data_IF_822870396842
#
_entry.id   IF_822870396842
#
_cell.length_a   1.000
_cell.length_b   1.000
_cell.length_c   1.000
_cell.angle_alpha   90.00
_cell.angle_beta   90.00
_cell.angle_gamma   90.00
#
_symmetry.space_group_name_H-M   'P 1'
#
loop_
_entity.id
_entity.type
_entity.pdbx_description
1 polymer ?
#
# COMPACT_ATOMS: atom_id res chain seq x y z
N UNK A 1 -1.96 -41.52 86.48
CA UNK A 1 -1.55 -41.44 85.56
C UNK A 1 -1.56 -40.57 84.73
N UNK A 2 -0.65 -39.68 83.75
CA UNK A 2 -0.61 -38.67 82.77
C UNK A 2 -1.72 -37.18 82.86
N UNK A 3 -0.64 -36.51 82.93
CA UNK A 3 -0.82 -35.00 82.36
C UNK A 3 -1.02 -34.73 81.09
N UNK A 4 -1.77 -33.77 80.56
CA UNK A 4 -1.65 -33.84 78.93
C UNK A 4 -2.46 -31.72 79.00
N UNK A 5 -1.05 -30.78 78.55
CA UNK A 5 -1.60 -30.02 78.58
C UNK A 5 -1.77 -29.91 76.98
N UNK A 6 -2.68 -29.13 76.41
CA UNK A 6 -2.69 -28.75 75.01
C UNK A 6 -2.78 -27.21 74.60
N UNK A 7 -1.59 -27.16 73.88
CA UNK A 7 -0.87 -25.91 73.59
C UNK A 7 -1.43 -25.23 72.50
N UNK A 8 -1.58 -23.74 72.35
CA UNK A 8 -1.84 -22.37 71.44
C UNK A 8 -1.59 -22.88 70.18
N UNK A 9 -2.30 -22.48 69.56
CA UNK A 9 -1.71 -21.85 68.06
C UNK A 9 -3.08 -20.94 67.89
N UNK A 10 -2.70 -19.53 67.91
CA UNK A 10 -2.90 -18.17 67.59
C UNK A 10 -3.07 -17.80 66.26
N UNK A 11 -3.35 -18.04 65.17
CA UNK A 11 -2.71 -17.58 64.10
C UNK A 11 -3.27 -15.97 63.68
N UNK A 12 -2.32 -15.21 63.73
CA UNK A 12 -2.26 -14.20 63.00
C UNK A 12 -2.66 -14.00 62.02
N UNK A 13 -3.69 -13.78 61.21
CA UNK A 13 -3.76 -13.71 59.89
C UNK A 13 -3.33 -12.02 59.61
N UNK A 14 -1.79 -11.69 58.95
CA UNK A 14 -1.20 -10.38 58.75
C UNK A 14 -2.28 -10.14 57.28
N UNK A 15 -2.88 -9.22 57.46
CA UNK A 15 -3.93 -8.40 55.74
C UNK A 15 -2.54 -7.62 55.19
N UNK A 16 -1.64 -7.99 54.52
CA UNK A 16 -0.61 -6.62 53.58
C UNK A 16 -2.06 -6.62 52.71
N UNK A 17 -1.66 -5.02 52.53
CA UNK A 17 -2.34 -4.46 51.58
C UNK A 17 -2.11 -4.55 50.31
N UNK A 18 -2.68 -5.45 49.33
CA UNK A 18 -2.01 -5.88 47.98
C UNK A 18 -2.36 -4.16 47.25
N UNK A 19 -1.61 -3.35 47.25
CA UNK A 19 -0.97 -2.39 46.37
C UNK A 19 -1.28 -2.75 45.16
N UNK A 20 -2.67 -2.88 44.21
CA UNK A 20 -2.62 -3.25 42.92
C UNK A 20 -1.67 -2.21 41.95
N UNK A 21 -0.51 -1.97 41.67
CA UNK A 21 -0.33 -1.75 40.18
C UNK A 21 -0.89 -1.75 38.97
N UNK A 22 -1.37 -0.32 39.02
CA UNK A 22 -1.99 -0.04 37.37
C UNK A 22 -0.90 -0.04 36.80
N UNK A 23 -0.35 -0.99 35.94
CA UNK A 23 -0.11 -0.85 35.22
C UNK A 23 -0.38 -0.36 33.85
N UNK A 24 -0.75 0.80 33.70
CA UNK A 24 -1.35 1.45 32.26
C UNK A 24 -0.96 1.04 31.04
N UNK A 25 -1.06 -0.01 30.98
CA UNK A 25 -0.51 -0.93 29.32
C UNK A 25 -1.05 0.79 28.34
N UNK A 26 0.55 1.25 28.08
CA UNK A 26 0.23 3.02 27.16
C UNK A 26 -0.50 1.86 25.61
N UNK A 27 -1.99 2.23 25.29
CA UNK A 27 -2.15 1.75 24.10
C UNK A 27 -1.41 2.59 22.83
N UNK A 28 -1.12 1.49 22.46
CA UNK A 28 -0.48 1.85 20.93
C UNK A 28 -1.12 3.21 20.75
N UNK A 29 -0.72 4.38 20.27
CA UNK A 29 -1.41 5.26 19.67
C UNK A 29 -0.71 4.71 17.98
N UNK A 30 -2.03 5.57 17.00
CA UNK A 30 -2.70 4.83 15.79
C UNK A 30 -1.58 6.27 15.25
N UNK A 31 -0.33 5.39 14.36
CA UNK A 31 0.32 6.74 13.86
C UNK A 31 -0.57 6.92 12.20
N UNK A 32 -0.86 7.64 11.66
CA UNK A 32 -1.49 7.92 10.69
C UNK A 32 -0.21 9.26 9.56
N UNK A 33 -0.51 8.60 8.44
CA UNK A 33 0.83 9.02 7.69
C UNK A 33 0.16 9.50 6.36
N UNK A 34 0.10 10.58 5.65
CA UNK A 34 -0.59 10.79 4.20
C UNK A 34 0.96 11.45 3.45
N UNK A 35 0.97 10.26 2.35
CA UNK A 35 1.31 10.82 1.33
C UNK A 35 0.95 11.40 -0.22
N UNK A 36 1.22 12.64 -1.00
CA UNK A 36 0.63 12.81 -1.91
C UNK A 36 1.90 13.46 -2.43
N UNK A 37 1.79 12.57 -4.12
CA UNK A 37 2.58 13.12 -5.28
C UNK A 37 1.88 13.88 -6.51
N UNK A 38 2.41 14.49 -7.19
CA UNK A 38 1.93 14.91 -8.75
C UNK A 38 3.38 14.67 -9.40
N UNK A 39 2.30 14.06 -10.42
CA UNK A 39 3.79 13.84 -12.36
C UNK A 39 2.78 14.96 -13.24
N UNK A 40 3.24 15.59 -14.17
CA UNK A 40 3.19 16.08 -14.79
C UNK A 40 2.31 17.69 -14.79
N UNK A 41 1.86 17.80 -16.32
CA UNK A 41 1.31 19.30 -16.23
C UNK A 41 -0.78 20.12 -16.11
N UNK A 42 -0.55 20.88 -16.47
CA UNK A 42 -2.76 21.23 -16.16
C UNK A 42 -3.20 19.92 -17.18
N UNK A 43 -2.80 19.88 -18.04
CA UNK A 43 -3.84 18.84 -19.05
C UNK A 43 -3.62 17.44 -19.39
N UNK A 44 -2.35 16.93 -19.06
CA UNK A 44 -2.00 15.48 -18.89
C UNK A 44 -1.21 15.63 -17.53
N UNK A 45 -1.70 15.09 -16.53
CA UNK A 45 -0.88 14.52 -15.07
C UNK A 45 -1.77 13.06 -14.58
N UNK A 46 -0.94 13.12 -13.63
CA UNK A 46 -1.46 11.84 -12.65
C UNK A 46 -1.36 12.21 -11.40
N UNK A 47 -2.36 12.40 -10.77
CA UNK A 47 -2.06 12.33 -8.59
C UNK A 47 -2.10 11.26 -7.92
N UNK A 48 -1.26 11.29 -6.87
CA UNK A 48 -1.33 10.00 -6.07
C UNK A 48 -1.67 10.27 -4.67
N UNK A 49 -2.28 10.12 -4.02
CA UNK A 49 -2.62 9.85 -2.18
C UNK A 49 -2.20 8.85 -1.72
N UNK A 50 -1.88 7.83 -0.94
CA UNK A 50 -1.64 7.07 0.20
C UNK A 50 -1.58 7.71 1.47
N UNK A 51 -2.23 6.73 2.08
CA UNK A 51 -2.70 7.08 3.33
C UNK A 51 -2.05 5.45 4.10
N UNK A 52 -1.42 6.33 4.87
CA UNK A 52 -0.64 4.72 5.99
C UNK A 52 -1.17 5.04 7.35
N UNK A 53 -1.47 3.85 7.76
CA UNK A 53 -2.04 3.60 9.17
C UNK A 53 -0.65 2.55 10.14
N UNK A 54 -0.62 3.03 10.75
CA UNK A 54 1.04 2.33 11.56
C UNK A 54 1.90 1.77 10.89
N UNK A 55 2.37 2.69 9.65
CA UNK A 55 3.30 2.22 8.92
C UNK A 55 2.83 1.39 7.29
N UNK A 56 1.47 1.13 8.01
CA UNK A 56 0.65 -0.15 6.53
C UNK A 56 -0.07 0.49 5.47
N UNK A 57 -0.24 0.64 4.23
CA UNK A 57 -0.90 1.08 3.76
C UNK A 57 -2.45 0.67 3.60
N UNK A 58 -3.41 1.81 4.18
CA UNK A 58 -4.74 1.59 4.54
C UNK A 58 -5.49 1.97 3.26
N UNK A 59 -4.85 3.15 2.51
CA UNK A 59 -5.75 3.51 1.32
C UNK A 59 -4.63 3.75 0.40
N UNK A 60 -5.48 4.10 -1.19
CA UNK A 60 -4.57 4.38 -2.17
C UNK A 60 -5.40 5.09 -3.44
N UNK A 61 -5.22 6.44 -3.45
CA UNK A 61 -6.03 7.19 -4.24
C UNK A 61 -5.01 7.61 -5.73
N UNK A 62 -5.69 6.91 -6.95
CA UNK A 62 -4.85 7.83 -7.82
C UNK A 62 -5.84 8.36 -9.01
N UNK A 63 -5.39 9.49 -9.37
CA UNK A 63 -5.95 10.41 -10.03
C UNK A 63 -5.43 10.86 -11.55
N UNK A 64 -6.02 10.12 -12.58
CA UNK A 64 -5.30 10.98 -14.19
C UNK A 64 -5.92 11.89 -14.79
N UNK A 65 -5.58 12.77 -15.61
CA UNK A 65 -5.96 13.59 -16.79
C UNK A 65 -5.57 13.54 -17.61
N UNK A 66 -6.22 13.84 -18.87
CA UNK A 66 -6.06 13.65 -20.07
C UNK A 66 -6.62 14.45 -21.38
N UNK A 67 -7.14 16.01 -20.84
CA UNK A 67 -8.09 16.34 -21.44
C UNK A 67 -8.48 15.83 -22.51
N UNK A 68 -10.02 15.81 -22.52
CA UNK A 68 -10.72 16.48 -21.50
C UNK A 68 -11.42 14.48 -20.83
N UNK A 69 -10.52 14.20 -20.79
CA UNK A 69 -11.36 12.67 -19.85
C UNK A 69 -10.01 12.86 -18.69
N UNK A 70 -10.79 12.79 -17.40
CA UNK A 70 -10.42 12.06 -16.31
C UNK A 70 -10.83 10.59 -15.65
N UNK A 71 -9.67 10.35 -14.91
CA UNK A 71 -10.23 9.36 -14.11
C UNK A 71 -9.44 9.17 -12.56
N UNK A 72 -10.36 8.35 -11.39
CA UNK A 72 -10.01 8.65 -10.23
C UNK A 72 -10.11 6.68 -9.82
N UNK A 73 -9.74 6.53 -9.04
CA UNK A 73 -9.34 5.30 -8.38
C UNK A 73 -9.39 5.86 -6.77
N UNK A 74 -9.95 4.93 -5.81
CA UNK A 74 -10.14 4.93 -4.61
C UNK A 74 -9.95 3.75 -4.08
N UNK A 75 -9.41 3.09 -3.77
CA UNK A 75 -8.96 1.66 -2.55
C UNK A 75 -8.67 1.54 -1.38
N UNK A 76 -9.55 1.32 -0.58
CA UNK A 76 -9.55 0.90 1.36
C UNK A 76 -9.56 -0.29 1.37
N UNK A 77 -8.47 -0.43 2.45
CA UNK A 77 -8.47 -1.58 3.13
C UNK A 77 -9.80 -2.00 3.90
N UNK A 78 -10.22 -2.60 3.77
CA UNK A 78 -11.24 -3.30 4.21
C UNK A 78 -13.10 -2.22 3.65
N UNK A 79 -12.68 -2.18 2.73
CA UNK A 79 -13.55 -1.32 1.77
C UNK A 79 -14.24 -2.94 0.83
N UNK A 80 -15.73 -2.44 0.60
CA UNK A 80 -16.45 -3.50 -0.05
C UNK A 80 -15.72 -3.83 -1.50
N UNK A 81 -15.23 -3.43 -2.04
CA UNK A 81 -14.32 -3.50 -3.46
C UNK A 81 -12.75 -3.98 -3.59
N UNK A 82 -12.53 -4.28 -2.63
CA UNK A 82 -11.32 -4.73 -2.48
C UNK A 82 -10.42 -5.87 -1.24
N UNK A 83 -9.95 -6.81 -1.60
CA UNK A 83 -9.24 -7.85 -0.45
C UNK A 83 -7.68 -7.23 -0.77
N UNK A 84 -7.31 -7.51 0.58
CA UNK A 84 -5.69 -7.12 0.63
C UNK A 84 -4.73 -8.41 1.65
N UNK A 85 -4.38 -8.68 1.28
CA UNK A 85 -2.91 -10.01 1.92
C UNK A 85 -1.92 -9.38 2.38
N UNK A 86 -1.38 -9.46 3.73
CA UNK A 86 0.00 -8.62 3.55
C UNK A 86 0.64 -10.16 3.54
N UNK A 87 1.95 -9.70 3.14
CA UNK A 87 2.95 -10.45 3.03
C UNK A 87 4.66 -9.71 3.30
N UNK A 88 4.42 -9.85 4.10
CA UNK A 88 5.57 -9.30 5.24
C UNK A 88 6.00 -8.34 4.36
N UNK A 89 7.19 -7.53 3.58
CA UNK A 89 6.60 -6.11 2.97
C UNK A 89 6.16 -5.80 1.78
N UNK A 90 5.42 -6.64 1.07
CA UNK A 90 4.56 -6.65 0.29
C UNK A 90 3.15 -7.03 0.66
N UNK A 91 1.99 -6.33 0.00
CA UNK A 91 1.02 -5.86 0.28
C UNK A 91 0.26 -6.81 -1.12
N UNK A 92 -0.38 -8.11 -1.16
CA UNK A 92 -1.44 -8.00 -2.81
C UNK A 92 -2.40 -7.71 -2.44
N UNK A 93 -2.94 -6.82 -3.34
CA UNK A 93 -4.30 -6.41 -3.31
C UNK A 93 -5.30 -6.28 -4.68
N UNK A 94 -6.44 -7.10 -4.41
CA UNK A 94 -7.03 -7.88 -5.35
C UNK A 94 -8.87 -6.93 -5.40
N UNK A 95 -8.58 -6.56 -6.66
CA UNK A 95 -10.06 -5.67 -6.92
C UNK A 95 -11.07 -6.87 -8.01
N UNK A 96 -12.21 -5.99 -8.29
CA UNK A 96 -12.78 -6.78 -9.09
C UNK A 96 -12.36 -6.39 -10.91
N UNK A 97 -11.00 -5.15 -10.79
CA UNK A 97 -10.90 -4.82 -12.05
C UNK A 97 -9.10 -5.03 -11.71
N UNK A 98 -9.00 -6.08 -11.59
CA UNK A 98 -7.48 -7.34 -11.59
C UNK A 98 -6.47 -6.80 -9.75
N UNK A 99 -5.45 -7.18 -10.36
CA UNK A 99 -4.46 -7.40 -9.01
C UNK A 99 -2.98 -6.38 -9.14
N UNK A 100 -2.95 -5.62 -8.18
CA UNK A 100 -1.44 -5.52 -7.86
C UNK A 100 -0.70 -5.38 -6.64
N UNK A 101 0.40 -5.18 -6.72
CA UNK A 101 1.50 -5.33 -5.36
C UNK A 101 1.68 -3.77 -4.95
N UNK A 102 1.97 -3.84 -3.66
CA UNK A 102 2.37 -2.76 -2.98
C UNK A 102 3.41 -3.20 -2.03
N UNK A 103 4.51 -2.41 -2.06
CA UNK A 103 6.04 -2.75 -1.54
C UNK A 103 5.95 -1.52 -0.82
N UNK A 104 6.28 -1.95 0.27
CA UNK A 104 6.17 -0.50 1.40
C UNK A 104 7.59 -0.91 1.98
N UNK A 105 8.42 -0.02 1.79
CA UNK A 105 9.87 0.51 2.79
C UNK A 105 10.07 1.54 2.81
N UNK A 106 10.66 2.20 3.89
CA UNK A 106 10.82 3.12 4.94
C UNK A 106 11.41 4.33 3.87
N UNK A 107 11.47 4.74 3.08
CA UNK A 107 11.52 5.58 2.13
C UNK A 107 10.28 6.25 1.47
N UNK A 108 9.97 5.14 0.51
CA UNK A 108 8.76 5.22 -0.28
C UNK A 108 8.09 3.72 -0.30
N UNK A 109 6.93 4.17 -1.19
CA UNK A 109 6.09 3.20 -1.16
C UNK A 109 6.08 2.71 -2.59
N UNK A 110 6.13 1.16 -3.11
CA UNK A 110 6.04 1.24 -4.70
C UNK A 110 4.76 0.29 -5.13
N UNK A 111 3.85 0.75 -6.37
CA UNK A 111 2.85 0.22 -6.45
C UNK A 111 3.09 -0.84 -7.19
N UNK A 112 2.78 -1.76 -7.89
CA UNK A 112 3.68 -2.79 -9.17
C UNK A 112 2.02 -3.28 -9.71
N UNK A 113 1.53 -2.63 -10.91
CA UNK A 113 0.65 -2.92 -11.56
C UNK A 113 1.04 -3.63 -12.78
N UNK A 114 -0.05 -4.94 -12.74
CA UNK A 114 0.00 -5.85 -13.58
C UNK A 114 -1.49 -6.40 -13.93
N UNK A 115 -1.59 -5.39 -14.91
CA UNK A 115 -2.57 -5.20 -15.72
C UNK A 115 -3.87 -4.92 -15.44
N UNK A 116 -4.10 -4.16 -14.51
CA UNK A 116 -5.44 -3.28 -14.02
C UNK A 116 -6.11 -2.82 -14.75
N UNK A 117 -6.95 -3.33 -15.30
CA UNK A 117 -8.39 -2.81 -16.09
C UNK A 117 -9.02 -2.26 -15.76
N UNK A 118 -8.88 -1.12 -15.67
CA UNK A 118 -9.93 -0.09 -14.80
C UNK A 118 -10.69 0.87 -15.96
N UNK A 119 -11.05 0.74 -16.92
CA UNK A 119 -11.67 1.18 -18.10
C UNK A 119 -10.91 1.90 -18.73
N UNK A 120 -10.91 2.28 -20.37
CA UNK A 120 -10.49 2.95 -21.48
C UNK A 120 -9.60 4.37 -20.78
N UNK A 121 -10.07 4.81 -19.60
CA UNK A 121 -9.51 6.27 -19.24
C UNK A 121 -8.76 6.36 -17.96
N UNK A 122 -8.45 5.20 -17.55
CA UNK A 122 -7.55 5.01 -16.64
C UNK A 122 -6.47 4.88 -16.85
N UNK A 123 -5.84 4.04 -17.29
CA UNK A 123 -4.60 3.61 -17.71
C UNK A 123 -4.12 4.83 -19.09
N UNK A 124 -5.24 4.88 -19.81
CA UNK A 124 -5.36 5.81 -20.89
C UNK A 124 -4.50 5.31 -22.31
N UNK A 125 -5.23 4.83 -22.95
CA UNK A 125 -5.67 4.40 -24.39
C UNK A 125 -4.25 3.12 -24.27
N UNK A 126 -4.27 1.91 -24.20
CA UNK A 126 -5.82 1.05 -24.19
C UNK A 126 -7.03 1.44 -22.96
N UNK A 127 -6.56 1.97 -21.70
CA UNK A 127 -7.06 1.79 -20.82
C UNK A 127 -6.56 1.10 -19.41
N UNK A 128 -5.48 0.38 -19.62
CA UNK A 128 -4.67 -1.20 -18.84
C UNK A 128 -3.85 -0.58 -18.19
N UNK A 129 -3.56 -0.38 -17.13
CA UNK A 129 -2.58 0.05 -15.90
C UNK A 129 -1.05 -0.89 -16.02
N UNK A 130 -0.33 -0.69 -16.15
CA UNK A 130 0.86 -1.65 -16.43
C UNK A 130 2.07 -0.98 -15.98
N UNK A 131 3.02 -1.53 -15.00
CA UNK A 131 4.10 -1.01 -14.84
C UNK A 131 3.76 -0.55 -13.58
N UNK A 132 5.12 0.71 -13.08
CA UNK A 132 4.86 1.01 -11.52
C UNK A 132 5.07 2.81 -11.20
N UNK A 133 4.27 2.62 -9.65
CA UNK A 133 3.76 3.74 -9.20
C UNK A 133 5.20 4.17 -8.03
N UNK A 134 5.76 5.19 -7.77
CA UNK A 134 6.47 5.29 -6.45
C UNK A 134 6.17 6.42 -6.09
N UNK A 135 5.74 6.50 -4.68
CA UNK A 135 6.00 7.69 -4.14
C UNK A 135 6.57 7.72 -2.94
N UNK A 136 7.65 8.86 -2.43
CA UNK A 136 9.31 9.00 -1.92
C UNK A 136 8.05 9.88 -1.03
N UNK A 137 8.61 9.34 0.61
CA UNK A 137 7.98 10.43 1.47
C UNK A 137 9.09 11.51 1.60
N UNK A 138 8.25 12.65 1.44
CA UNK A 138 8.89 13.72 1.45
C UNK A 138 9.26 14.81 0.25
N UNK A 139 8.89 13.93 -0.84
CA UNK A 139 9.00 14.50 -1.99
C UNK A 139 7.13 14.49 -2.37
N UNK A 140 6.81 15.89 -3.43
CA UNK A 140 5.47 16.37 -4.42
C UNK A 140 5.82 15.42 -5.27
N UNK A 141 7.09 15.04 -5.99
CA UNK A 141 6.81 14.35 -7.54
C UNK A 141 6.98 12.91 -7.33
N UNK A 142 5.95 12.60 -7.68
CA UNK A 142 5.99 10.73 -8.39
C UNK A 142 7.19 10.45 -8.95
N UNK A 143 7.39 9.43 -9.18
CA UNK A 143 8.08 8.55 -10.13
C UNK A 143 7.00 7.35 -10.57
N UNK A 144 6.92 7.44 -12.17
CA UNK A 144 6.08 6.43 -13.16
C UNK A 144 6.47 5.84 -14.32
N UNK A 145 6.56 4.75 -14.25
CA UNK A 145 7.04 4.15 -15.36
C UNK A 145 6.33 2.96 -15.67
N UNK A 146 5.86 3.35 -16.93
CA UNK A 146 4.76 2.57 -17.82
C UNK A 146 3.05 2.95 -17.55
N UNK A 147 2.49 3.85 -16.83
CA UNK A 147 1.58 4.28 -16.72
C UNK A 147 2.01 5.46 -17.42
N UNK A 148 -0.01 5.69 -17.73
CA UNK A 148 -0.15 6.76 -18.60
C UNK A 148 0.20 6.66 -19.68
N UNK A 149 0.98 5.87 -20.53
CA UNK A 149 1.57 5.70 -22.08
C UNK A 149 0.43 6.44 -22.62
N UNK A 150 0.58 7.38 -23.61
CA UNK A 150 -0.17 7.63 -25.01
C UNK A 150 -0.06 5.89 -25.73
N UNK A 151 -1.31 5.84 -26.39
CA UNK A 151 -1.12 5.20 -27.89
C UNK A 151 0.05 5.78 -28.44
N UNK A 152 1.11 5.70 -28.29
CA UNK A 152 2.36 5.36 -29.54
C UNK A 152 1.61 3.89 -30.53
N UNK A 153 0.99 4.51 -31.34
CA UNK A 153 1.14 3.29 -32.36
C UNK A 153 2.75 2.60 -32.02
N UNK A 154 2.72 1.53 -31.58
CA UNK A 154 3.82 0.87 -31.83
C UNK A 154 4.30 0.90 -33.44
N UNK A 155 5.10 1.70 -33.79
CA UNK A 155 5.48 1.39 -35.55
C UNK A 155 6.01 -0.17 -35.07
N UNK A 156 4.97 -1.04 -35.78
CA UNK A 156 6.55 -1.97 -36.16
C UNK A 156 6.91 -1.39 -36.95
N UNK A 157 8.48 -0.98 -36.97
CA UNK A 157 9.31 -1.72 -37.06
C UNK A 157 9.49 -2.34 -38.34
N UNK A 158 8.71 -2.32 -39.67
CA UNK A 158 9.03 -3.34 -40.66
C UNK A 158 10.51 -3.95 -40.48
N UNK A 159 10.67 -5.05 -40.50
CA UNK A 159 11.98 -5.56 -40.16
C UNK A 159 12.82 -5.15 -41.53
N UNK A 160 13.76 -4.31 -41.04
CA UNK A 160 14.74 -3.96 -41.93
C UNK A 160 15.36 -5.04 -42.01
N UNK A 161 15.06 -6.03 -43.16
CA UNK A 161 15.69 -7.34 -43.14
C UNK A 161 17.74 -6.38 -43.70
N UNK A 162 18.39 -7.13 -42.94
CA UNK A 162 19.69 -6.59 -42.94
C UNK A 162 20.34 -7.92 -44.01
N UNK A 163 20.23 -7.28 -45.40
CA UNK A 163 20.82 -8.24 -46.39
C UNK A 163 22.65 -8.48 -45.94
N UNK A 164 22.57 -9.80 -45.83
CA UNK A 164 23.66 -10.25 -45.49
C UNK A 164 24.49 -10.49 -46.93
N UNK A 165 25.59 -9.92 -47.55
CA UNK A 165 25.95 -9.39 -48.56
C UNK A 165 27.33 -10.93 -48.36
N UNK A 166 26.93 -12.17 -49.59
CA UNK A 166 27.96 -12.99 -49.52
C UNK A 166 27.68 -14.57 -49.27
N UNK A 167 27.47 -14.96 -50.21
CA UNK A 167 27.88 -16.15 -51.09
C UNK A 167 27.44 -16.55 -52.50
N UNK A 168 28.35 -16.61 -54.10
CA UNK A 168 28.31 -17.90 -54.71
C UNK A 168 29.46 -18.54 -54.70
#
# INVERSE_FOLDING_TARGET
MKRGIVACCAIAIAMAPAVASAQSKKRAKNTIERLACKLGTEDRHARIGVELLNGKVRQFAYYSKLKPRTCSINIERDGPYSAWEDLGRFTHVTTDNGRFLIENRKREVHFIFREVDRHFYCGMEPGIITGTLTVIRGKRECQLEGVMRAHETDGLENGTAVAVPGLN
#
